data_IF_193327542785
#
_entry.id   IF_193327542785
#
_cell.length_a   1.000
_cell.length_b   1.000
_cell.length_c   1.000
_cell.angle_alpha   90.00
_cell.angle_beta   90.00
_cell.angle_gamma   90.00
#
_symmetry.space_group_name_H-M   'P 1'
#
loop_
_entity.id
_entity.type
_entity.pdbx_description
1 polymer ?
#
# COMPACT_ATOMS: atom_id res chain seq x y z
N UNK A 1 9.33 -4.12 -0.96
CA UNK A 1 8.03 -5.05 -0.25
C UNK A 1 7.51 -5.84 0.53
N UNK A 2 8.71 -6.98 0.08
CA UNK A 2 8.32 -8.40 1.09
C UNK A 2 8.06 -7.87 3.05
N UNK A 3 9.18 -7.27 3.04
CA UNK A 3 9.60 -6.68 4.52
C UNK A 3 7.93 -5.62 5.21
N UNK A 4 7.41 -5.01 4.32
CA UNK A 4 6.43 -4.26 4.69
C UNK A 4 5.24 -4.97 4.73
N UNK A 5 4.73 -6.23 3.98
CA UNK A 5 3.73 -7.12 4.18
C UNK A 5 4.57 -8.44 5.34
N UNK A 6 5.54 -8.48 5.79
CA UNK A 6 5.90 -9.00 7.27
C UNK A 6 5.86 -8.24 7.89
N UNK A 7 6.14 -7.01 8.19
CA UNK A 7 5.93 -6.28 9.34
C UNK A 7 4.32 -5.80 9.61
N UNK A 8 3.15 -6.39 8.56
CA UNK A 8 1.86 -5.90 8.82
C UNK A 8 1.63 -4.50 8.52
N UNK A 9 2.54 -3.74 8.06
CA UNK A 9 2.36 -2.14 7.02
C UNK A 9 1.49 -2.68 5.66
N UNK A 10 1.63 -3.37 4.97
CA UNK A 10 1.01 -3.22 3.83
C UNK A 10 0.03 -5.10 3.94
N UNK A 11 -1.10 -4.44 3.44
CA UNK A 11 -2.37 -5.77 4.09
C UNK A 11 -2.77 -6.23 3.03
N UNK A 12 -2.63 -5.72 1.46
CA UNK A 12 -3.12 -5.89 0.51
C UNK A 12 -2.24 -5.54 -0.66
N UNK A 13 -2.14 -6.06 -1.97
CA UNK A 13 -1.34 -5.62 -3.02
C UNK A 13 -1.10 -6.39 -4.04
N UNK A 14 -1.04 -5.59 -5.33
CA UNK A 14 -1.27 -6.18 -6.69
C UNK A 14 -1.21 -5.38 -7.52
N UNK A 15 -1.21 -5.80 -8.81
CA UNK A 15 -1.19 -4.78 -10.14
C UNK A 15 -2.83 -4.96 -10.31
N UNK A 16 -3.40 -3.75 -10.93
CA UNK A 16 -5.11 -3.54 -11.28
C UNK A 16 -4.74 -4.11 -12.43
N UNK A 17 -5.70 -4.52 -13.59
CA UNK A 17 -5.92 -5.37 -14.94
C UNK A 17 -5.00 -4.62 -16.18
N UNK A 18 -4.63 -3.65 -15.55
CA UNK A 18 -3.71 -3.26 -16.99
C UNK A 18 -2.30 -3.44 -16.68
N UNK A 19 -1.87 -3.92 -15.69
CA UNK A 19 -1.02 -4.36 -15.17
C UNK A 19 0.23 -2.65 -15.48
N UNK A 20 -0.06 -2.17 -15.21
CA UNK A 20 0.90 -0.78 -15.21
C UNK A 20 0.30 -0.01 -13.58
N UNK A 21 -0.84 -0.10 -13.03
CA UNK A 21 -1.09 0.33 -11.91
C UNK A 21 -1.16 -0.43 -10.70
N UNK A 22 -0.23 -0.11 -9.81
CA UNK A 22 -0.84 -1.09 -8.68
C UNK A 22 -1.37 -0.96 -7.50
N UNK A 23 -2.40 -1.23 -6.80
CA UNK A 23 -3.05 -0.48 -5.70
C UNK A 23 -2.38 -0.92 -4.19
N UNK A 24 -1.87 -0.62 -3.29
CA UNK A 24 -1.30 -1.37 -2.07
C UNK A 24 -2.34 -0.83 -1.13
N UNK A 25 -3.20 -1.93 -0.11
CA UNK A 25 -4.07 -1.25 1.04
C UNK A 25 -2.78 -1.47 2.16
N UNK A 26 -2.94 -0.02 3.05
CA UNK A 26 -1.70 0.35 3.76
C UNK A 26 -2.42 0.16 5.30
N UNK A 27 -1.93 -0.40 6.15
CA UNK A 27 -2.38 -0.12 7.74
C UNK A 27 -1.45 1.38 8.19
N UNK A 28 -2.18 2.35 8.38
CA UNK A 28 -1.17 3.73 9.10
C UNK A 28 -2.15 4.54 9.04
N UNK A 29 -0.93 5.13 10.34
CA UNK A 29 -2.34 6.60 10.80
C UNK A 29 -2.22 7.53 10.00
N UNK A 30 -1.58 7.72 9.10
CA UNK A 30 -1.48 9.07 8.36
C UNK A 30 -0.81 9.12 6.77
N UNK A 31 -1.46 9.74 5.77
CA UNK A 31 -0.50 9.79 4.63
C UNK A 31 1.02 9.96 4.73
N UNK A 32 1.29 10.53 5.51
CA UNK A 32 2.59 11.13 5.83
C UNK A 32 3.42 9.61 6.49
N UNK A 33 2.61 8.95 7.23
CA UNK A 33 3.48 7.85 7.36
C UNK A 33 3.54 6.79 6.21
N UNK A 34 2.52 7.09 5.20
CA UNK A 34 2.86 5.42 4.52
C UNK A 34 3.73 6.27 3.18
N UNK A 35 3.77 7.64 3.01
CA UNK A 35 4.87 7.91 2.25
C UNK A 35 6.05 7.47 2.35
N UNK A 36 6.45 7.70 4.54
CA UNK A 36 7.77 7.87 4.61
C UNK A 36 7.36 6.44 4.85
N UNK A 37 7.30 5.01 4.85
CA UNK A 37 7.33 3.98 4.65
C UNK A 37 7.52 3.63 3.16
N UNK A 38 6.76 4.16 2.36
CA UNK A 38 7.13 3.82 1.60
C UNK A 38 8.42 4.41 0.20
N UNK A 39 8.91 6.07 0.84
CA UNK A 39 10.49 6.10 0.62
C UNK A 39 11.21 4.95 1.00
N UNK A 40 11.39 4.53 2.22
CA UNK A 40 12.38 3.66 2.56
C UNK A 40 12.63 2.27 1.97
N UNK A 41 11.44 2.32 1.29
CA UNK A 41 11.47 1.03 0.01
C UNK A 41 11.82 0.96 -1.04
N UNK A 42 12.94 -0.03 -1.47
CA UNK A 42 13.83 -0.24 -2.68
C UNK A 42 12.75 0.05 -3.88
N UNK A 43 11.84 -0.39 -3.93
CA UNK A 43 10.93 -0.16 -5.16
C UNK A 43 10.83 1.08 -5.04
N UNK A 44 10.78 2.63 -4.24
CA UNK A 44 10.11 3.81 -4.73
C UNK A 44 10.80 4.22 -5.45
N UNK A 45 10.36 5.16 -6.17
CA UNK A 45 11.17 6.19 -6.82
C UNK A 45 11.88 5.20 -8.12
N UNK A 46 12.04 4.35 -8.43
CA UNK A 46 12.34 3.20 -9.42
C UNK A 46 11.30 2.56 -10.45
N UNK A 47 10.76 1.26 -9.37
CA UNK A 47 9.86 0.43 -9.82
C UNK A 47 8.29 0.87 -9.72
N UNK A 48 8.12 1.53 -8.47
CA UNK A 48 6.85 2.35 -8.16
C UNK A 48 6.90 4.18 -8.38
N UNK A 49 5.94 4.88 -8.55
CA UNK A 49 5.84 5.85 -8.06
C UNK A 49 4.30 6.09 -7.35
N UNK A 50 4.41 6.98 -6.74
CA UNK A 50 3.01 7.22 -5.33
C UNK A 50 2.51 8.11 -6.79
N UNK A 51 0.82 7.80 -7.08
CA UNK A 51 0.25 8.38 -8.04
C UNK A 51 -0.53 9.13 -7.10
N UNK A 52 -1.12 8.27 -5.77
CA UNK A 52 -1.99 9.00 -4.97
C UNK A 52 -1.92 8.16 -3.80
N UNK A 53 -2.68 8.97 -2.63
CA UNK A 53 -2.72 8.25 -1.12
C UNK A 53 -4.08 8.59 -0.64
N UNK A 54 -5.25 7.82 -0.27
CA UNK A 54 -6.35 7.96 0.16
C UNK A 54 -6.96 7.10 1.43
N UNK A 55 -7.17 7.61 2.57
CA UNK A 55 -7.66 7.39 2.92
C UNK A 55 -8.71 6.33 2.99
N UNK A 56 -8.95 5.12 3.43
CA UNK A 56 -10.22 4.39 3.67
C UNK A 56 -10.49 3.53 4.64
N UNK A 57 -12.02 5.00 4.58
CA UNK A 57 -12.72 3.83 5.62
C UNK A 57 -13.17 2.65 5.61
N UNK A 58 -13.04 1.29 5.90
CA UNK A 58 -13.42 0.53 5.48
C UNK A 58 -14.50 -0.10 6.47
N UNK A 59 -15.88 0.05 5.71
CA UNK A 59 -17.59 -0.19 6.06
C UNK A 59 -17.54 -1.70 6.26
N UNK A 60 -17.24 -2.55 5.62
CA UNK A 60 -17.49 -3.75 4.98
C UNK A 60 -16.27 -4.69 4.51
N UNK A 61 -16.24 -5.66 6.04
CA UNK A 61 -15.14 -6.48 5.66
C UNK A 61 -15.80 -7.64 5.89
N UNK A 62 -15.84 -8.93 5.14
CA UNK A 62 -15.84 -10.20 4.35
C UNK A 62 -14.74 -10.91 5.03
N UNK A 63 -13.72 -10.75 5.34
CA UNK A 63 -12.68 -11.67 5.52
C UNK A 63 -12.32 -12.28 7.05
N UNK A 64 -13.55 -11.79 7.83
CA UNK A 64 -13.84 -12.05 9.21
C UNK A 64 -14.73 -13.16 9.65
N UNK A 65 -15.00 -13.84 8.47
CA UNK A 65 -16.28 -14.57 8.26
C UNK A 65 -15.50 -16.28 8.23
#
# INVERSE_FOLDING_TARGET
MDRLVDDGVVVLGGPLADERRVVLVVEASSEDEVRGVLDNDPWSGTHLVVESVDAWTIRLDGRSR
#
